data_IF_321935801409
#
_entry.id   IF_321935801409
#
_cell.length_a   1.000
_cell.length_b   1.000
_cell.length_c   1.000
_cell.angle_alpha   90.00
_cell.angle_beta   90.00
_cell.angle_gamma   90.00
#
_symmetry.space_group_name_H-M   'P 1'
#
loop_
_entity.id
_entity.type
_entity.pdbx_description
1 polymer ?
#
# COMPACT_ATOMS: atom_id res chain seq x y z
N UNK A 1 -1.98 -49.78 -55.77
CA UNK A 1 -2.59 -48.56 -56.10
C UNK A 1 -2.13 -47.17 -55.05
N UNK A 2 -1.54 -46.19 -55.47
CA UNK A 2 -0.47 -45.81 -54.68
C UNK A 2 -1.18 -44.51 -54.18
N UNK A 3 -1.40 -44.34 -52.89
CA UNK A 3 -1.84 -42.79 -52.20
C UNK A 3 -0.93 -42.12 -51.81
N UNK A 4 -0.84 -40.76 -52.53
CA UNK A 4 0.18 -39.91 -51.77
C UNK A 4 0.04 -39.15 -50.77
N UNK A 5 0.63 -39.34 -50.05
CA UNK A 5 0.31 -38.39 -48.42
C UNK A 5 1.27 -36.55 -48.69
N UNK A 6 0.44 -35.86 -49.02
CA UNK A 6 0.43 -34.51 -48.83
C UNK A 6 0.86 -34.20 -47.34
N UNK A 7 1.94 -34.32 -47.03
CA UNK A 7 2.19 -33.55 -45.79
C UNK A 7 2.05 -31.92 -45.96
N UNK A 8 0.93 -31.25 -45.49
CA UNK A 8 0.76 -29.74 -45.31
C UNK A 8 1.37 -29.59 -44.41
N UNK A 9 2.29 -28.62 -44.63
CA UNK A 9 3.28 -28.27 -43.25
C UNK A 9 2.30 -26.64 -43.18
N UNK A 10 1.33 -26.78 -42.23
CA UNK A 10 0.24 -25.21 -41.94
C UNK A 10 1.81 -24.93 -40.67
N UNK A 11 2.48 -24.12 -41.83
CA UNK A 11 3.21 -22.78 -40.99
C UNK A 11 1.85 -21.77 -40.24
N UNK A 12 1.36 -22.36 -38.72
CA UNK A 12 1.04 -21.57 -37.91
C UNK A 12 1.94 -19.64 -37.90
N UNK A 13 1.41 -19.12 -38.76
CA UNK A 13 1.19 -17.67 -38.63
C UNK A 13 1.23 -17.36 -37.38
N UNK A 14 1.57 -17.15 -35.98
CA UNK A 14 1.16 -16.58 -35.06
C UNK A 14 0.49 -15.07 -35.52
N UNK A 15 -0.45 -14.93 -35.11
CA UNK A 15 -1.13 -13.36 -34.94
C UNK A 15 -0.83 -12.82 -34.29
N UNK A 16 0.83 -12.28 -34.44
CA UNK A 16 1.31 -11.07 -33.83
C UNK A 16 0.50 -10.05 -34.04
N UNK A 17 -0.40 -9.59 -33.03
CA UNK A 17 -0.11 -8.00 -32.69
C UNK A 17 -1.90 -7.86 -32.27
N UNK A 18 -2.55 -8.66 -30.86
CA UNK A 18 -3.18 -8.18 -30.10
C UNK A 18 -2.51 -8.13 -28.86
N UNK A 19 -1.71 -7.23 -28.87
CA UNK A 19 -1.08 -7.02 -27.18
C UNK A 19 -2.31 -7.42 -26.27
N UNK A 20 -1.98 -8.25 -25.55
CA UNK A 20 -2.57 -8.70 -24.28
C UNK A 20 -1.84 -8.05 -23.78
N UNK A 21 -2.75 -7.04 -22.58
CA UNK A 21 -2.37 -6.03 -22.20
C UNK A 21 -2.02 -6.88 -20.36
N UNK A 22 -0.78 -7.54 -20.52
CA UNK A 22 -0.74 -8.32 -19.53
C UNK A 22 -0.29 -7.17 -17.94
N UNK A 23 -1.09 -8.10 -16.76
CA UNK A 23 -1.40 -7.29 -15.62
C UNK A 23 -0.30 -7.04 -14.98
N UNK A 24 0.96 -5.92 -14.26
CA UNK A 24 1.12 -6.04 -13.57
C UNK A 24 1.07 -5.50 -12.52
N UNK A 25 1.80 -5.81 -11.37
CA UNK A 25 1.85 -5.51 -10.05
C UNK A 25 2.78 -5.16 -9.05
N UNK A 26 3.79 -4.41 -8.68
CA UNK A 26 5.01 -4.30 -7.85
C UNK A 26 4.73 -5.87 -6.41
N UNK A 27 5.80 -6.23 -6.92
CA UNK A 27 6.02 -7.36 -5.38
C UNK A 27 6.72 -6.89 -4.63
N UNK A 28 8.12 -7.13 -5.08
CA UNK A 28 9.44 -6.69 -4.17
C UNK A 28 10.01 -5.36 -3.96
N UNK A 29 10.11 -4.64 -3.05
CA UNK A 29 10.67 -3.62 -2.97
C UNK A 29 12.31 -3.46 -1.91
N UNK A 30 13.23 -3.31 -2.79
CA UNK A 30 14.82 -3.46 -2.39
C UNK A 30 15.60 -2.26 -2.03
N UNK A 31 15.93 -1.56 -1.25
CA UNK A 31 16.99 -1.01 -0.48
C UNK A 31 18.43 -1.03 -0.25
N UNK A 32 18.99 -0.74 -1.18
CA UNK A 32 20.94 -0.75 -1.46
C UNK A 32 21.30 0.39 -0.55
N UNK A 33 20.88 1.51 -0.98
CA UNK A 33 20.73 2.50 -0.34
C UNK A 33 19.78 3.55 -0.12
N UNK A 34 19.49 4.40 0.86
CA UNK A 34 18.98 5.42 0.88
C UNK A 34 18.98 6.03 2.06
N UNK A 35 19.72 7.33 2.27
CA UNK A 35 19.52 7.47 3.82
C UNK A 35 20.16 6.85 4.56
N UNK A 36 19.28 6.71 6.18
CA UNK A 36 19.81 5.67 7.29
C UNK A 36 19.23 4.42 6.54
N UNK A 37 18.39 3.96 5.15
CA UNK A 37 18.23 2.52 4.97
C UNK A 37 19.61 2.30 3.93
N UNK A 38 20.14 0.35 4.35
CA UNK A 38 20.92 0.04 4.54
C UNK A 38 20.84 -1.29 4.39
N UNK A 39 20.46 -1.76 2.84
CA UNK A 39 19.85 -3.89 2.61
C UNK A 39 18.82 -4.09 3.08
N UNK A 40 17.89 -3.19 3.15
CA UNK A 40 16.34 -3.59 3.41
C UNK A 40 15.31 -3.83 2.28
N UNK A 41 15.20 -4.92 2.74
CA UNK A 41 14.16 -5.34 0.93
C UNK A 41 12.79 -6.26 1.74
N UNK A 42 11.65 -6.11 1.30
CA UNK A 42 10.32 -6.86 1.46
C UNK A 42 9.53 -7.30 0.88
N UNK A 43 8.56 -8.21 0.68
CA UNK A 43 7.54 -8.01 -0.58
C UNK A 43 6.56 -7.23 0.22
N UNK A 44 5.25 -7.01 -1.51
CA UNK A 44 4.57 -6.38 -1.48
C UNK A 44 3.06 -7.72 -1.12
N UNK A 45 2.04 -7.39 -0.35
CA UNK A 45 0.83 -8.23 -0.73
C UNK A 45 0.29 -7.62 -1.50
N UNK A 46 -0.40 -9.12 -2.58
CA UNK A 46 -1.21 -8.75 -3.56
C UNK A 46 -2.82 -7.74 -3.51
N UNK A 47 -3.40 -7.90 -2.22
CA UNK A 47 -4.10 -6.75 -1.77
C UNK A 47 -3.72 -5.73 -1.07
N UNK A 48 -3.29 -5.99 -0.04
CA UNK A 48 -3.07 -5.09 1.57
C UNK A 48 -1.86 -5.14 1.78
N UNK A 49 -0.79 -3.98 1.42
CA UNK A 49 0.76 -4.22 2.53
C UNK A 49 0.45 -3.28 3.86
N UNK A 50 1.06 -3.63 4.70
CA UNK A 50 0.91 -2.45 5.92
C UNK A 50 2.42 -2.41 6.16
N UNK A 51 2.89 -0.80 5.92
CA UNK A 51 4.38 -0.73 7.12
C UNK A 51 4.00 -0.14 7.89
N UNK A 52 4.62 -0.82 9.47
CA UNK A 52 4.67 0.13 10.11
C UNK A 52 6.00 -0.03 11.32
N UNK A 53 6.04 0.94 12.08
CA UNK A 53 7.17 0.72 12.94
C UNK A 53 7.17 1.95 13.85
N UNK A 54 8.33 2.41 14.35
CA UNK A 54 8.86 3.51 15.16
C UNK A 54 8.71 4.91 14.75
N UNK A 55 8.50 6.23 15.30
CA UNK A 55 8.58 7.46 14.64
C UNK A 55 9.70 7.25 14.17
N UNK A 56 10.28 8.12 12.94
CA UNK A 56 11.57 8.39 12.33
C UNK A 56 11.83 7.38 11.69
N UNK A 57 11.35 5.98 11.34
CA UNK A 57 12.01 4.90 10.98
C UNK A 57 11.76 4.92 9.32
N UNK A 58 11.01 6.19 8.39
CA UNK A 58 11.19 6.12 7.24
C UNK A 58 10.19 5.68 6.43
N UNK A 59 8.41 5.32 7.32
CA UNK A 59 7.46 4.55 6.83
C UNK A 59 7.15 5.12 5.72
N UNK A 60 6.55 6.43 5.80
CA UNK A 60 6.71 7.78 4.55
C UNK A 60 7.27 8.06 3.37
N UNK A 61 8.47 7.69 3.68
CA UNK A 61 9.74 7.52 2.93
C UNK A 61 9.55 6.15 1.59
N UNK A 62 9.42 5.11 2.35
CA UNK A 62 9.43 3.97 1.87
C UNK A 62 7.84 3.62 1.16
N UNK A 63 7.01 4.17 1.22
CA UNK A 63 5.76 4.66 0.81
C UNK A 63 5.85 5.32 -0.58
N UNK A 64 6.13 6.71 -0.15
CA UNK A 64 6.41 7.50 -1.41
C UNK A 64 7.40 7.66 -2.53
N UNK A 65 8.41 5.91 -2.28
CA UNK A 65 9.36 5.61 -3.38
C UNK A 65 8.67 4.54 -3.87
N UNK A 66 7.84 3.47 -2.90
CA UNK A 66 6.98 2.70 -3.63
C UNK A 66 6.30 3.33 -4.69
N UNK A 67 5.39 4.41 -4.64
CA UNK A 67 4.40 4.84 -5.44
C UNK A 67 5.37 5.84 -6.81
N UNK A 68 6.24 6.04 -6.31
CA UNK A 68 7.11 6.23 -8.08
C UNK A 68 7.43 5.79 -8.91
N UNK A 69 7.27 4.40 -8.69
CA UNK A 69 7.70 3.05 -9.84
C UNK A 69 7.01 3.23 -10.85
N UNK A 70 5.64 3.50 -10.56
CA UNK A 70 4.49 3.19 -11.44
C UNK A 70 3.46 4.21 -12.11
N UNK A 71 2.52 4.68 -12.78
CA UNK A 71 1.51 5.68 -12.82
C UNK A 71 1.17 5.94 -14.10
N UNK A 72 0.19 6.29 -14.33
CA UNK A 72 -0.18 6.46 -15.67
C UNK A 72 -1.00 8.24 -16.02
N UNK A 73 -0.37 8.73 -16.94
CA UNK A 73 -0.29 10.08 -17.51
C UNK A 73 -2.05 10.04 -18.03
N UNK A 74 -2.73 9.75 -17.35
CA UNK A 74 -4.25 10.35 -17.54
C UNK A 74 -5.23 10.70 -16.14
N UNK A 75 -5.92 11.73 -16.39
CA UNK A 75 -6.62 12.50 -15.61
C UNK A 75 -7.45 12.17 -15.39
N UNK A 76 -8.21 11.55 -13.83
CA UNK A 76 -8.96 11.54 -13.13
C UNK A 76 -10.19 12.54 -13.41
N UNK A 77 -11.38 12.36 -13.47
CA UNK A 77 -12.94 13.72 -13.45
C UNK A 77 -12.10 15.06 -12.85
N UNK A 78 -11.49 14.66 -11.69
CA UNK A 78 -11.38 16.13 -10.88
C UNK A 78 -10.20 16.65 -11.71
N UNK A 79 -9.46 15.86 -12.45
CA UNK A 79 -8.30 16.95 -12.79
C UNK A 79 -6.60 16.50 -12.25
N UNK A 80 -6.94 15.40 -11.41
CA UNK A 80 -5.49 15.05 -10.99
C UNK A 80 -5.16 13.99 -11.82
N UNK A 81 -3.78 13.73 -11.86
CA UNK A 81 -3.03 12.67 -12.96
C UNK A 81 -3.02 11.55 -11.78
N UNK A 82 -2.91 10.33 -12.30
CA UNK A 82 -2.88 8.50 -11.68
C UNK A 82 -1.37 8.62 -11.74
N UNK A 83 -0.39 9.47 -11.88
CA UNK A 83 0.76 9.53 -11.53
C UNK A 83 1.31 10.43 -10.40
N UNK A 84 1.67 10.02 -9.01
CA UNK A 84 2.33 10.91 -8.27
C UNK A 84 3.37 11.12 -8.23
N UNK A 85 3.42 12.72 -8.81
CA UNK A 85 5.02 13.55 -8.91
C UNK A 85 6.37 13.34 -7.16
N UNK A 86 6.97 12.90 -7.04
CA UNK A 86 7.90 12.56 -5.94
C UNK A 86 7.79 14.00 -4.79
N UNK A 87 8.58 15.21 -6.03
CA UNK A 87 8.80 16.53 -5.69
C UNK A 87 7.42 17.03 -4.92
N UNK A 88 6.05 16.84 -5.14
CA UNK A 88 5.13 17.50 -4.60
C UNK A 88 4.52 17.16 -3.04
N UNK A 89 5.27 16.36 -2.73
CA UNK A 89 5.00 15.57 -0.84
C UNK A 89 6.01 15.29 -0.59
N UNK A 90 7.45 15.02 -1.48
CA UNK A 90 8.88 15.01 -0.33
C UNK A 90 9.82 15.87 -0.77
N UNK A 91 10.84 15.94 -0.14
CA UNK A 91 11.75 16.61 -0.53
C UNK A 91 13.25 16.49 -0.39
N UNK A 92 14.23 16.12 -1.13
CA UNK A 92 15.46 15.60 -0.80
C UNK A 92 16.41 17.03 -1.07
N UNK A 93 17.17 17.23 -0.61
CA UNK A 93 18.23 18.18 -0.16
C UNK A 93 19.12 18.06 -1.09
N UNK A 94 19.71 19.23 -2.32
CA UNK A 94 20.64 19.45 -2.71
C UNK A 94 22.05 18.74 -2.31
N UNK A 95 21.79 19.12 -0.96
CA UNK A 95 23.32 18.82 -0.80
C UNK A 95 23.56 17.50 0.06
N UNK A 96 22.32 16.61 -0.27
CA UNK A 96 22.70 14.88 -0.45
C UNK A 96 23.17 14.37 -1.62
N UNK A 97 23.82 13.19 -1.27
CA UNK A 97 24.67 12.46 -2.15
C UNK A 97 23.24 11.56 -2.71
N UNK A 98 22.02 12.21 -3.12
CA UNK A 98 21.23 11.37 -4.01
C UNK A 98 21.84 10.75 -5.36
N UNK A 99 23.07 10.73 -6.09
CA UNK A 99 23.51 10.06 -6.74
C UNK A 99 23.85 8.47 -6.55
N UNK A 100 24.01 8.29 -5.25
CA UNK A 100 24.30 6.99 -4.74
C UNK A 100 22.81 6.05 -4.25
N UNK A 101 22.20 6.65 -4.02
CA UNK A 101 20.42 6.18 -3.86
C UNK A 101 20.99 5.21 -4.75
N UNK A 102 20.67 4.35 -4.39
CA UNK A 102 20.13 2.65 -5.19
C UNK A 102 18.99 2.29 -4.41
N UNK A 103 17.77 1.88 -5.51
CA UNK A 103 16.14 1.60 -4.73
C UNK A 103 15.68 0.81 -5.98
N UNK A 104 15.08 -0.72 -5.64
CA UNK A 104 14.67 -1.55 -6.70
C UNK A 104 13.12 -1.60 -6.77
N UNK A 105 12.26 -1.58 -7.76
CA UNK A 105 10.95 -2.10 -7.43
C UNK A 105 10.52 -3.01 -8.22
N UNK A 106 10.46 -4.20 -8.36
CA UNK A 106 10.46 -5.60 -8.85
C UNK A 106 8.71 -5.55 -9.04
N UNK A 107 8.49 -5.96 -10.40
CA UNK A 107 7.04 -6.16 -10.46
C UNK A 107 6.99 -7.56 -11.33
N UNK A 108 5.74 -8.44 -11.25
CA UNK A 108 5.26 -9.62 -11.41
C UNK A 108 3.81 -9.37 -12.17
N UNK A 109 3.79 -10.51 -13.14
CA UNK A 109 2.36 -11.01 -13.43
C UNK A 109 1.49 -11.12 -12.62
N UNK A 110 0.13 -11.85 -13.10
CA UNK A 110 -1.02 -12.33 -12.03
C UNK A 110 -0.33 -13.87 -11.48
N UNK A 111 0.32 -14.60 -12.45
CA UNK A 111 0.88 -15.98 -11.67
C UNK A 111 1.90 -15.61 -11.08
N UNK A 112 2.65 -14.60 -10.39
CA UNK A 112 3.68 -14.41 -9.75
C UNK A 112 5.39 -14.50 -10.84
N UNK A 113 5.27 -14.33 -12.09
CA UNK A 113 6.15 -14.44 -12.44
C UNK A 113 6.88 -13.37 -12.63
N UNK A 114 8.36 -13.19 -12.34
CA UNK A 114 9.00 -11.58 -12.44
C UNK A 114 8.78 -11.30 -14.02
N UNK A 115 8.29 -10.41 -13.98
CA UNK A 115 8.09 -9.74 -15.48
C UNK A 115 9.79 -8.29 -15.95
N UNK A 116 9.49 -7.32 -15.01
CA UNK A 116 10.40 -6.43 -14.82
C UNK A 116 10.78 -5.46 -13.90
N UNK A 117 11.74 -5.46 -13.62
CA UNK A 117 12.44 -4.46 -12.54
C UNK A 117 12.70 -3.44 -12.70
N UNK A 118 12.27 -1.95 -11.80
CA UNK A 118 12.70 -0.64 -11.82
C UNK A 118 13.68 -0.53 -11.19
N UNK A 119 14.73 -0.20 -11.21
CA UNK A 119 15.92 0.80 -10.68
C UNK A 119 15.52 2.70 -10.31
N UNK A 120 14.76 3.00 -9.26
CA UNK A 120 14.54 3.97 -8.87
C UNK A 120 15.95 5.33 -8.72
N UNK A 121 15.78 5.99 -9.71
CA UNK A 121 17.30 6.77 -9.96
C UNK A 121 16.77 8.51 -9.83
N UNK A 122 17.72 8.81 -8.84
CA UNK A 122 17.24 10.14 -8.51
C UNK A 122 17.83 11.11 -9.60
N UNK A 123 17.64 12.40 -10.34
CA UNK A 123 17.87 13.51 -10.98
C UNK A 123 17.32 14.82 -10.13
N UNK A 124 18.29 15.64 -10.08
CA UNK A 124 18.24 17.09 -9.97
C UNK A 124 17.37 17.75 -11.24
N UNK A 125 16.33 18.45 -10.98
CA UNK A 125 15.82 19.28 -12.15
C UNK A 125 15.20 20.36 -11.46
N UNK A 126 16.03 21.33 -10.22
CA UNK A 126 16.04 22.19 -9.39
C UNK A 126 15.68 23.12 -10.44
N UNK A 127 16.65 23.31 -11.51
CA UNK A 127 16.43 24.45 -12.49
C UNK A 127 15.30 24.87 -12.97
N UNK A 128 14.51 23.42 -13.58
CA UNK A 128 12.39 23.48 -13.80
C UNK A 128 11.79 24.02 -12.68
N UNK A 129 12.15 24.14 -11.30
CA UNK A 129 11.37 24.02 -10.33
C UNK A 129 10.72 23.04 -10.14
N UNK A 130 11.34 21.94 -10.57
CA UNK A 130 10.73 20.14 -9.64
C UNK A 130 11.89 19.84 -8.86
N UNK A 131 12.77 20.26 -8.23
CA UNK A 131 13.65 19.85 -7.55
C UNK A 131 14.07 18.36 -8.02
N UNK A 132 14.58 17.50 -6.77
CA UNK A 132 14.96 16.07 -6.95
C UNK A 132 13.99 15.41 -7.05
N UNK A 133 14.00 14.97 -8.50
CA UNK A 133 12.80 13.69 -8.94
C UNK A 133 13.51 12.74 -9.28
N UNK A 134 12.79 11.60 -8.66
CA UNK A 134 12.28 10.28 -9.39
C UNK A 134 12.19 9.77 -10.56
N UNK A 135 13.49 9.25 -11.09
CA UNK A 135 13.56 8.61 -12.91
C UNK A 135 13.44 7.11 -12.44
N UNK A 136 12.15 6.29 -12.78
CA UNK A 136 12.43 4.56 -12.56
C UNK A 136 13.33 4.34 -14.27
N UNK A 137 14.32 3.99 -14.01
CA UNK A 137 14.84 3.24 -15.06
C UNK A 137 15.06 1.56 -14.81
N UNK A 138 14.67 0.84 -16.11
CA UNK A 138 14.66 -0.55 -16.14
C UNK A 138 15.92 -0.99 -15.86
N UNK A 139 16.13 -2.10 -14.82
CA UNK A 139 17.16 -2.93 -14.36
C UNK A 139 16.88 -4.44 -14.85
N UNK A 140 17.87 -4.96 -15.10
CA UNK A 140 18.17 -6.46 -14.84
C UNK A 140 18.03 -7.48 -13.47
N UNK A 141 18.25 -6.58 -12.20
CA UNK A 141 18.43 -7.15 -11.28
C UNK A 141 17.76 -7.77 -10.60
N UNK A 142 17.15 -9.12 -10.24
CA UNK A 142 16.37 -9.81 -9.51
C UNK A 142 15.11 -10.42 -11.00
N UNK A 143 16.47 -10.61 -12.44
CA UNK A 143 14.98 -11.14 -13.06
C UNK A 143 16.70 -11.98 -13.90
N UNK A 144 16.94 -13.36 -14.02
CA UNK A 144 17.50 -14.42 -14.14
C UNK A 144 18.01 -14.69 -15.56
N UNK A 145 19.28 -14.57 -15.37
CA UNK A 145 20.07 -14.72 -17.09
C UNK A 145 19.80 -13.69 -18.40
N UNK A 146 19.68 -12.11 -17.14
CA UNK A 146 19.00 -11.26 -18.30
C UNK A 146 20.50 -10.17 -18.41
N UNK A 147 20.82 -9.83 -19.27
CA UNK A 147 21.45 -8.81 -19.40
C UNK A 147 20.45 -7.17 -19.02
N UNK A 148 21.00 -6.22 -19.18
CA UNK A 148 20.32 -4.93 -18.93
C UNK A 148 20.24 -4.92 -20.35
N UNK A 149 20.36 -4.57 -21.61
CA UNK A 149 19.68 -4.56 -22.95
C UNK A 149 18.48 -5.11 -23.00
N UNK A 150 18.98 -6.39 -22.42
CA UNK A 150 17.57 -7.27 -23.00
C UNK A 150 16.26 -7.29 -22.12
N UNK A 151 16.64 -6.79 -20.69
CA UNK A 151 15.45 -6.31 -19.79
C UNK A 151 14.95 -5.22 -20.20
N UNK A 152 15.62 -4.46 -21.12
CA UNK A 152 15.02 -2.67 -21.48
C UNK A 152 13.85 -3.36 -22.80
N UNK A 153 14.81 -4.38 -23.65
CA UNK A 153 14.15 -4.96 -25.00
C UNK A 153 12.89 -5.55 -24.21
N UNK A 154 12.46 -6.34 -23.23
CA UNK A 154 11.40 -7.52 -23.16
C UNK A 154 10.58 -6.23 -22.35
N UNK A 155 10.86 -5.61 -21.64
CA UNK A 155 9.96 -4.77 -20.74
C UNK A 155 9.40 -3.75 -21.73
N UNK A 156 9.87 -3.44 -22.83
CA UNK A 156 9.35 -2.60 -24.40
C UNK A 156 8.07 -3.10 -24.84
N UNK A 157 8.87 -4.91 -25.15
CA UNK A 157 8.29 -5.88 -26.56
C UNK A 157 7.38 -6.52 -25.68
N UNK A 158 6.96 -6.45 -24.56
CA UNK A 158 5.87 -7.40 -23.77
C UNK A 158 5.02 -6.51 -22.84
N UNK A 159 5.76 -5.19 -22.24
CA UNK A 159 5.04 -4.84 -21.15
C UNK A 159 4.62 -3.16 -21.75
N UNK A 160 5.24 -2.70 -22.97
CA UNK A 160 5.18 -1.36 -23.54
C UNK A 160 5.52 -0.35 -22.12
N UNK A 161 6.39 -1.00 -21.97
CA UNK A 161 7.46 -0.15 -20.70
C UNK A 161 9.15 0.76 -21.03
N UNK A 162 8.69 1.73 -21.29
CA UNK A 162 10.17 2.19 -21.66
C UNK A 162 11.43 1.98 -20.76
N UNK A 163 12.22 2.39 -21.09
CA UNK A 163 13.99 2.02 -20.14
C UNK A 163 13.76 3.49 -18.76
N UNK A 164 13.41 4.26 -18.98
CA UNK A 164 13.00 5.26 -18.44
C UNK A 164 11.86 5.83 -18.33
N UNK A 165 10.25 4.83 -18.51
CA UNK A 165 9.65 5.11 -18.08
C UNK A 165 8.84 4.55 -16.75
N UNK A 166 8.06 5.03 -16.58
CA UNK A 166 6.90 4.40 -15.09
C UNK A 166 6.11 3.22 -15.94
N UNK A 167 6.37 2.45 -14.79
CA UNK A 167 5.23 1.13 -15.17
C UNK A 167 3.74 1.28 -15.19
N UNK A 168 3.09 1.11 -16.64
CA UNK A 168 1.88 1.75 -16.82
C UNK A 168 0.50 1.43 -15.64
N UNK A 169 0.82 1.50 -14.81
CA UNK A 169 -0.42 1.08 -13.30
C UNK A 169 -1.08 1.98 -12.96
N UNK A 170 -2.38 3.06 -12.57
CA UNK A 170 -2.92 3.75 -12.12
C UNK A 170 -2.16 4.14 -10.85
N UNK A 171 -1.88 4.79 -10.04
CA UNK A 171 -1.14 4.97 -8.99
C UNK A 171 -1.68 6.20 -8.57
N UNK A 172 -2.15 5.87 -7.32
CA UNK A 172 -2.45 7.40 -6.53
C UNK A 172 -1.69 7.01 -5.05
N UNK A 173 -1.18 8.56 -4.65
CA UNK A 173 -0.47 8.56 -3.04
C UNK A 173 -1.60 9.77 -2.86
N UNK A 174 -1.60 9.19 -1.25
CA UNK A 174 -1.96 9.95 -0.49
C UNK A 174 -1.23 10.48 0.59
N UNK A 175 -0.76 11.14 0.92
CA UNK A 175 0.05 12.35 1.72
C UNK A 175 -0.52 12.39 2.90
N UNK A 176 0.10 13.06 4.13
CA UNK A 176 -0.37 13.78 5.41
C UNK A 176 -0.71 15.16 5.07
N UNK A 177 -0.61 15.85 4.04
CA UNK A 177 -1.14 16.92 3.57
C UNK A 177 -2.91 16.71 3.66
N UNK A 178 -3.44 15.75 2.94
CA UNK A 178 -4.78 15.65 2.74
C UNK A 178 -5.41 16.25 4.26
N UNK A 179 -4.77 16.04 5.25
CA UNK A 179 -5.02 15.91 6.87
C UNK A 179 -5.26 17.51 7.29
N UNK A 180 -4.91 18.60 6.36
CA UNK A 180 -5.23 19.81 6.52
C UNK A 180 -6.83 20.54 6.79
N UNK A 181 -6.85 20.70 7.54
CA UNK A 181 -8.09 21.12 8.27
C UNK A 181 -9.16 21.96 7.68
N UNK A 182 -10.03 21.44 7.21
CA UNK A 182 -11.11 22.78 6.38
C UNK A 182 -11.51 24.10 6.91
N UNK A 183 -11.83 24.20 8.23
CA UNK A 183 -12.21 24.79 8.94
C UNK A 183 -11.01 26.06 8.83
N UNK A 184 -9.93 25.66 9.54
CA UNK A 184 -9.22 26.89 9.71
C UNK A 184 -8.82 27.95 9.03
N UNK A 185 -8.70 27.61 7.53
CA UNK A 185 -7.82 27.84 6.29
C UNK A 185 -9.53 27.86 5.59
N UNK A 186 -9.91 28.86 5.86
CA UNK A 186 -11.03 29.11 4.69
C UNK A 186 -10.63 29.71 3.56
N UNK A 187 -9.58 30.47 3.07
CA UNK A 187 -9.17 31.16 2.40
C UNK A 187 -8.48 30.26 1.27
N UNK A 188 -7.91 29.52 1.43
CA UNK A 188 -6.96 28.09 0.84
C UNK A 188 -7.76 27.18 0.69
N UNK A 189 -8.95 27.03 1.26
CA UNK A 189 -9.91 25.85 0.89
C UNK A 189 -11.33 26.29 -0.47
N UNK A 190 -11.12 25.97 -1.45
CA UNK A 190 -12.54 25.90 -2.48
C UNK A 190 -13.26 24.96 -2.35
N UNK A 191 -14.53 25.19 -2.23
CA UNK A 191 -15.75 24.15 -2.62
C UNK A 191 -16.80 24.49 -3.70
N UNK A 192 -16.81 23.43 -4.93
CA UNK A 192 -17.85 23.73 -5.92
C UNK A 192 -18.39 22.53 -6.24
N UNK A 193 -19.67 22.74 -5.31
CA UNK A 193 -20.56 21.68 -6.08
C UNK A 193 -20.67 20.94 -7.23
N UNK A 194 -20.80 19.85 -8.01
CA UNK A 194 -20.83 18.87 -9.09
C UNK A 194 -22.42 19.09 -9.73
N UNK A 195 -22.39 19.47 -10.78
CA UNK A 195 -23.66 19.25 -11.48
C UNK A 195 -24.23 17.89 -11.77
N UNK A 196 -25.41 17.62 -11.52
CA UNK A 196 -25.85 16.69 -11.83
C UNK A 196 -25.46 15.95 -13.25
N UNK A 197 -25.17 17.21 -14.48
CA UNK A 197 -25.60 16.75 -16.04
C UNK A 197 -23.47 16.03 -15.75
N UNK A 198 -22.33 15.85 -14.73
CA UNK A 198 -21.11 15.49 -14.53
C UNK A 198 -21.25 13.96 -14.63
N UNK A 199 -19.75 13.35 -15.32
CA UNK A 199 -20.05 12.46 -15.52
C UNK A 199 -19.83 11.14 -14.14
N UNK A 200 -19.44 11.86 -12.95
CA UNK A 200 -19.80 10.99 -11.97
C UNK A 200 -21.23 10.64 -11.72
N UNK A 201 -22.51 11.41 -11.43
CA UNK A 201 -23.47 11.02 -11.58
C UNK A 201 -24.19 10.02 -12.76
N UNK A 202 -23.56 10.45 -13.67
CA UNK A 202 -23.90 9.39 -14.81
C UNK A 202 -23.31 7.75 -14.99
N UNK A 203 -22.40 7.92 -14.22
CA UNK A 203 -21.52 6.54 -13.56
C UNK A 203 -21.53 6.51 -12.73
N UNK A 204 -22.84 6.88 -11.84
CA UNK A 204 -23.47 6.31 -10.07
C UNK A 204 -22.19 6.53 -9.24
N UNK A 205 -21.47 7.81 -9.29
CA UNK A 205 -20.18 7.43 -8.66
C UNK A 205 -20.46 8.10 -7.50
N UNK A 206 -21.57 9.24 -6.91
CA UNK A 206 -22.14 9.56 -5.66
C UNK A 206 -23.09 8.77 -5.53
N UNK A 207 -23.43 7.72 -5.75
CA UNK A 207 -24.08 6.51 -5.26
C UNK A 207 -22.96 5.72 -4.44
N UNK A 208 -22.29 5.37 -4.81
CA UNK A 208 -21.10 4.55 -4.65
C UNK A 208 -20.28 5.78 -3.69
N UNK A 209 -19.84 6.45 -3.34
CA UNK A 209 -19.45 7.39 -2.48
C UNK A 209 -20.15 7.70 -1.21
N UNK A 210 -21.59 7.16 -1.83
CA UNK A 210 -22.23 7.47 -0.41
C UNK A 210 -22.39 5.74 0.36
N UNK A 211 -22.53 5.04 -0.51
CA UNK A 211 -22.25 3.54 0.20
C UNK A 211 -21.34 3.48 1.21
N UNK A 212 -19.91 3.76 0.09
CA UNK A 212 -18.57 2.91 0.80
C UNK A 212 -18.51 4.42 2.01
N UNK A 213 -19.00 5.65 2.39
CA UNK A 213 -18.95 6.32 2.99
C UNK A 213 -19.78 5.22 4.37
N UNK A 214 -20.80 5.48 4.22
CA UNK A 214 -21.72 4.40 5.36
C UNK A 214 -21.57 2.99 5.43
N UNK A 215 -21.01 2.39 5.19
CA UNK A 215 -20.02 0.80 5.21
C UNK A 215 -19.09 1.72 6.67
N UNK A 216 -18.35 2.90 6.37
CA UNK A 216 -17.56 2.63 7.29
C UNK A 216 -17.95 3.99 8.21
N UNK A 217 -18.65 4.57 8.31
CA UNK A 217 -19.23 4.96 9.34
C UNK A 217 -21.29 5.26 8.78
N UNK A 218 -21.85 4.56 9.79
CA UNK A 218 -22.85 4.30 9.58
C UNK A 218 -24.06 5.39 9.47
N UNK A 219 -24.93 5.63 8.62
CA UNK A 219 -25.75 6.45 8.87
C UNK A 219 -25.24 8.21 8.82
N UNK A 220 -23.98 8.16 8.23
CA UNK A 220 -23.58 9.99 7.72
C UNK A 220 -24.16 10.28 7.08
N UNK A 221 -24.45 9.85 5.30
CA UNK A 221 -24.53 10.60 4.64
C UNK A 221 -25.90 10.22 4.03
N UNK A 222 -26.74 11.12 4.07
CA UNK A 222 -28.16 11.12 3.37
C UNK A 222 -28.37 10.77 1.76
N UNK A 223 -29.63 10.56 1.41
CA UNK A 223 -29.56 10.06 0.43
C UNK A 223 -29.89 11.57 -0.79
N UNK A 224 -30.23 12.81 -0.21
CA UNK A 224 -30.39 13.92 -0.46
C UNK A 224 -28.81 14.62 -0.97
N UNK A 225 -27.77 14.51 -0.09
CA UNK A 225 -26.78 15.08 -0.29
C UNK A 225 -26.14 14.81 -1.45
N UNK A 226 -25.27 16.29 -1.54
CA UNK A 226 -24.68 16.45 -2.97
C UNK A 226 -23.35 16.32 -2.76
N UNK A 227 -22.70 15.89 -3.99
CA UNK A 227 -21.53 16.14 -4.04
C UNK A 227 -20.82 17.05 -4.64
N UNK A 228 -20.05 17.56 -4.03
CA UNK A 228 -19.14 18.91 -3.86
C UNK A 228 -17.42 18.45 -4.37
N UNK A 229 -16.80 19.10 -5.08
CA UNK A 229 -14.91 19.05 -5.12
C UNK A 229 -14.72 19.84 -4.17
N UNK A 230 -13.80 19.43 -3.53
CA UNK A 230 -12.75 20.28 -2.87
C UNK A 230 -11.37 20.33 -2.98
N UNK A 231 -10.96 21.51 -3.25
CA UNK A 231 -9.78 22.00 -3.51
C UNK A 231 -8.87 22.64 -2.38
N UNK A 232 -7.77 22.00 -1.83
CA UNK A 232 -6.83 22.40 -1.10
C UNK A 232 -5.98 22.79 -1.34
N UNK A 233 -5.46 24.34 -0.97
CA UNK A 233 -4.39 24.85 -1.48
C UNK A 233 -2.98 23.95 -1.40
N UNK A 234 -2.72 23.17 -0.04
CA UNK A 234 -1.75 22.13 0.21
C UNK A 234 -1.66 20.93 -0.60
N UNK A 235 -2.55 20.85 -1.07
CA UNK A 235 -2.82 19.56 -1.33
C UNK A 235 -2.79 19.06 -3.10
N UNK A 236 -2.00 18.71 -3.51
CA UNK A 236 -1.67 18.45 -4.55
C UNK A 236 -2.71 17.37 -5.70
N UNK A 237 -3.59 17.31 -4.80
CA UNK A 237 -5.00 16.49 -5.37
C UNK A 237 -6.50 17.32 -4.60
N UNK A 238 -7.46 16.95 -6.09
CA UNK A 238 -8.75 17.55 -5.12
C UNK A 238 -9.58 16.46 -4.91
N UNK A 239 -10.10 16.85 -4.34
CA UNK A 239 -11.05 15.61 -3.55
C UNK A 239 -12.67 16.10 -3.43
N UNK A 240 -13.46 14.67 -3.46
CA UNK A 240 -14.97 14.51 -3.46
C UNK A 240 -15.16 14.48 -2.37
N UNK A 241 -16.60 15.38 -1.82
CA UNK A 241 -16.91 15.31 -0.30
C UNK A 241 -18.42 15.36 -0.43
N UNK A 242 -19.16 15.09 0.29
CA UNK A 242 -20.67 15.01 0.85
C UNK A 242 -20.76 15.91 2.04
N UNK A 243 -21.87 16.22 2.66
CA UNK A 243 -22.30 16.89 3.47
C UNK A 243 -22.99 16.02 4.23
N UNK A 244 -22.30 16.14 5.71
CA UNK A 244 -22.72 14.63 6.48
C UNK A 244 -23.84 15.02 7.45
N UNK A 245 -24.54 14.27 7.67
CA UNK A 245 -25.78 14.72 9.03
C UNK A 245 -25.95 16.03 8.98
N UNK A 246 -26.40 16.41 8.00
CA UNK A 246 -26.44 18.25 7.96
C UNK A 246 -25.48 19.32 8.31
N UNK A 247 -23.84 18.58 8.58
CA UNK A 247 -22.90 19.43 8.65
C UNK A 247 -22.23 19.65 7.49
N UNK A 248 -22.03 20.92 7.08
CA UNK A 248 -21.78 21.37 5.79
C UNK A 248 -20.25 20.77 5.51
N UNK A 249 -19.25 20.47 4.26
CA UNK A 249 -18.41 20.09 4.26
C UNK A 249 -17.09 20.88 4.72
N UNK A 250 -17.41 21.93 4.91
CA UNK A 250 -16.32 23.34 5.69
C UNK A 250 -16.30 22.61 7.23
N UNK A 251 -17.32 21.93 8.05
CA UNK A 251 -17.47 22.30 9.17
C UNK A 251 -17.08 20.62 9.49
N UNK A 252 -16.33 20.08 8.97
CA UNK A 252 -16.31 18.39 8.82
C UNK A 252 -15.60 18.25 9.80
N UNK A 253 -15.40 17.22 10.68
CA UNK A 253 -13.96 17.27 11.56
C UNK A 253 -12.75 16.14 10.96
N UNK A 254 -11.79 16.25 11.86
CA UNK A 254 -10.32 16.04 10.62
C UNK A 254 -10.36 14.66 10.30
N UNK A 255 -11.26 13.64 11.31
CA UNK A 255 -11.83 12.39 10.88
C UNK A 255 -12.92 12.24 9.69
N UNK A 256 -13.87 12.50 9.33
CA UNK A 256 -14.46 12.30 8.43
C UNK A 256 -14.12 13.33 7.33
N UNK A 257 -12.95 14.38 7.32
CA UNK A 257 -12.73 14.50 6.06
C UNK A 257 -11.38 14.34 5.33
N UNK A 258 -10.92 13.24 6.25
CA UNK A 258 -9.71 12.63 6.19
C UNK A 258 -10.82 11.21 5.31
N UNK A 259 -11.58 10.71 6.15
CA UNK A 259 -12.47 9.64 5.26
C UNK A 259 -13.12 9.36 3.86
N UNK A 260 -13.36 11.30 4.13
CA UNK A 260 -13.78 11.87 2.77
C UNK A 260 -13.00 11.94 1.45
N UNK A 261 -11.46 12.05 1.93
CA UNK A 261 -10.44 12.13 1.01
C UNK A 261 -9.92 10.80 0.32
N UNK A 262 -10.00 9.92 1.54
CA UNK A 262 -9.91 8.15 0.96
C UNK A 262 -10.78 7.71 -0.05
N UNK A 263 -12.24 8.11 0.46
CA UNK A 263 -13.35 7.65 -0.20
C UNK A 263 -13.56 8.28 -1.66
N UNK A 264 -12.43 9.29 -1.70
CA UNK A 264 -12.75 10.42 -2.79
C UNK A 264 -11.56 9.75 -3.78
N UNK A 265 -10.41 8.82 -3.66
CA UNK A 265 -9.48 8.66 -4.38
C UNK A 265 -9.91 7.19 -4.67
N UNK A 266 -10.88 6.35 -3.67
CA UNK A 266 -11.65 4.82 -4.37
C UNK A 266 -12.35 5.32 -5.50
N UNK A 267 -13.37 6.44 -5.46
CA UNK A 267 -13.73 6.59 -6.34
C UNK A 267 -13.14 7.13 -7.49
N UNK A 268 -12.28 7.90 -7.75
CA UNK A 268 -11.43 8.30 -8.86
C UNK A 268 -10.75 6.77 -9.40
N UNK A 269 -10.51 5.80 -8.86
CA UNK A 269 -10.28 4.47 -9.16
C UNK A 269 -11.36 3.81 -9.72
N UNK A 270 -12.68 4.13 -9.15
CA UNK A 270 -13.73 3.17 -9.47
C UNK A 270 -14.23 4.15 -11.14
N UNK A 271 -14.37 5.20 -11.40
CA UNK A 271 -14.01 5.87 -12.26
C UNK A 271 -13.57 5.23 -13.30
N UNK A 272 -12.24 4.76 -13.05
CA UNK A 272 -11.04 5.18 -14.28
C UNK A 272 -11.51 3.05 -14.42
N UNK A 273 -11.94 2.49 -13.32
CA UNK A 273 -12.06 0.47 -13.80
C UNK A 273 -13.40 0.86 -15.03
N UNK A 274 -14.39 1.49 -15.42
CA UNK A 274 -15.29 1.54 -16.26
C UNK A 274 -14.02 1.70 -17.44
N UNK A 275 -13.11 2.17 -17.78
CA UNK A 275 -12.37 1.88 -19.21
C UNK A 275 -11.76 0.73 -19.08
N UNK A 276 -11.50 0.25 -20.65
CA UNK A 276 -11.91 -0.96 -21.86
C UNK A 276 -9.94 -1.30 -21.01
N UNK A 277 -9.12 -0.44 -21.01
CA UNK A 277 -7.86 -0.58 -20.60
C UNK A 277 -7.09 -0.27 -19.34
N UNK A 278 -8.18 -0.89 -18.11
CA UNK A 278 -7.91 -0.72 -17.42
C UNK A 278 -7.76 -2.04 -16.22
N UNK A 279 -6.54 -2.10 -15.65
CA UNK A 279 -6.35 -3.75 -15.53
C UNK A 279 -6.08 -3.78 -13.72
N UNK A 280 -6.04 -2.76 -13.27
CA UNK A 280 -6.00 -2.16 -11.75
C UNK A 280 -5.02 -0.73 -11.73
N UNK A 281 -4.93 -0.89 -9.89
CA UNK A 281 -4.33 0.21 -9.61
C UNK A 281 -3.52 -0.11 -8.27
N UNK A 282 -2.90 0.72 -8.12
CA UNK A 282 -1.75 0.87 -6.71
C UNK A 282 -2.52 2.01 -6.22
N UNK A 283 -2.62 2.20 -5.16
CA UNK A 283 -3.06 3.32 -3.69
C UNK A 283 -2.24 3.28 -2.64
N UNK A 284 -1.59 3.87 -2.42
CA UNK A 284 -0.66 4.32 -1.23
C UNK A 284 -1.09 5.43 -0.54
N UNK A 285 -0.97 5.13 0.87
CA UNK A 285 -2.01 6.13 2.26
C UNK A 285 -0.94 6.02 3.59
N UNK A 286 -0.39 7.09 3.66
CA UNK A 286 0.31 7.32 4.40
C UNK A 286 -0.64 8.28 5.59
N UNK A 287 -0.44 7.47 6.87
CA UNK A 287 -0.65 7.10 8.39
C UNK A 287 -2.61 7.26 8.04
N UNK A 288 -2.53 6.20 7.53
CA UNK A 288 -4.27 5.70 7.52
C UNK A 288 -5.12 5.71 8.61
N UNK A 289 -4.85 5.55 9.81
CA UNK A 289 -5.24 5.13 11.13
C UNK A 289 -5.73 6.83 11.50
N UNK A 290 -4.88 7.86 11.42
CA UNK A 290 -5.08 9.14 11.85
C UNK A 290 -6.28 10.00 11.99
N UNK A 291 -6.91 10.15 13.01
CA UNK A 291 -8.26 10.56 13.29
C UNK A 291 -9.39 9.52 13.01
N UNK A 292 -9.08 8.51 12.95
CA UNK A 292 -10.29 7.65 12.90
C UNK A 292 -10.39 6.57 13.92
N UNK A 293 -11.46 6.57 14.63
CA UNK A 293 -11.90 5.49 15.53
C UNK A 293 -11.84 3.72 15.38
N UNK A 294 -11.00 3.26 16.23
CA UNK A 294 -10.35 1.86 16.03
C UNK A 294 -11.54 1.19 15.70
N UNK A 295 -12.88 1.20 15.41
CA UNK A 295 -14.38 0.41 14.66
C UNK A 295 -14.11 1.16 13.29
N UNK A 296 -14.11 2.36 12.98
CA UNK A 296 -14.20 2.72 11.96
C UNK A 296 -13.30 2.50 11.37
N UNK A 297 -11.55 2.01 11.80
CA UNK A 297 -10.73 1.42 10.94
C UNK A 297 -10.48 0.06 10.40
N UNK A 298 -11.28 -0.53 11.33
CA UNK A 298 -11.80 -2.02 11.20
C UNK A 298 -12.27 -2.11 9.76
N UNK A 299 -13.86 -1.10 9.95
CA UNK A 299 -14.78 -1.02 8.94
C UNK A 299 -14.28 -0.35 7.59
N UNK A 300 -12.86 0.54 7.55
CA UNK A 300 -12.28 0.87 6.58
C UNK A 300 -11.57 -0.18 6.28
N UNK A 301 -10.95 -1.12 6.53
CA UNK A 301 -9.96 -2.05 6.50
C UNK A 301 -10.70 -3.64 5.86
N UNK A 302 -12.05 -3.10 6.22
CA UNK A 302 -12.96 -5.13 5.59
C UNK A 302 -13.67 -3.72 4.09
N UNK A 303 -13.61 -2.72 3.75
CA UNK A 303 -13.95 -1.97 2.90
C UNK A 303 -12.96 -2.31 1.65
N UNK A 304 -11.67 -1.89 2.19
CA UNK A 304 -10.14 -1.92 1.14
C UNK A 304 -10.26 -3.43 0.71
N UNK A 305 -10.72 -4.83 1.96
CA UNK A 305 -10.58 -6.03 1.23
C UNK A 305 -11.42 -6.38 0.06
N UNK A 306 -12.81 -5.93 0.28
CA UNK A 306 -14.08 -5.86 -0.94
C UNK A 306 -13.57 -5.31 -1.82
N UNK A 307 -12.94 -4.00 -1.78
CA UNK A 307 -12.69 -3.38 -3.25
C UNK A 307 -11.23 -3.42 -3.91
N UNK A 308 -10.49 -4.37 -3.09
CA UNK A 308 -9.14 -4.88 -3.70
C UNK A 308 -9.56 -5.99 -4.61
N UNK A 309 -10.44 -6.47 -4.24
CA UNK A 309 -10.86 -7.82 -5.18
C UNK A 309 -11.68 -7.02 -6.63
N UNK A 310 -12.69 -6.40 -6.02
CA UNK A 310 -13.65 -5.32 -6.77
C UNK A 310 -13.24 -4.77 -7.99
N UNK A 311 -12.06 -3.58 -7.60
CA UNK A 311 -11.54 -3.28 -8.48
C UNK A 311 -10.03 -2.99 -8.82
N UNK A 312 -9.96 -4.50 -8.57
CA UNK A 312 -8.76 -4.77 -9.01
C UNK A 312 -7.56 -3.98 -8.34
N UNK A 313 -7.42 -3.26 -7.06
CA UNK A 313 -6.31 -2.34 -6.16
C UNK A 313 -5.55 -3.26 -5.28
N UNK A 314 -4.45 -3.01 -5.27
CA UNK A 314 -3.29 -3.10 -4.18
C UNK A 314 -3.03 -2.05 -3.77
N UNK A 315 -3.20 -1.98 -2.63
CA UNK A 315 -2.91 -1.23 -1.05
C UNK A 315 -2.01 -1.33 -0.54
N UNK A 316 -1.05 -0.14 -0.37
CA UNK A 316 0.35 0.45 0.43
C UNK A 316 -0.09 1.58 1.65
N UNK A 317 0.03 0.84 2.38
CA UNK A 317 -0.49 1.93 3.66
C UNK A 317 0.42 1.95 4.72
N UNK A 318 0.77 3.03 5.38
CA UNK A 318 1.73 3.55 6.81
C UNK A 318 0.89 3.47 8.02
N UNK A 319 1.01 2.67 8.92
CA UNK A 319 -0.17 2.84 10.37
C UNK A 319 0.87 2.83 11.13
N UNK A 320 0.74 3.15 12.40
CA UNK A 320 0.79 3.48 13.71
C UNK A 320 -0.16 2.60 14.85
N UNK A 321 -1.50 2.33 14.10
CA UNK A 321 -2.46 1.81 14.74
C UNK A 321 -2.33 0.22 14.61
N UNK A 322 -2.55 -0.23 16.46
CA UNK A 322 -2.49 -1.79 16.69
C UNK A 322 -3.61 -2.23 16.16
N UNK A 323 -4.20 -1.84 16.08
CA UNK A 323 -6.20 -2.06 15.67
C UNK A 323 -5.65 -2.97 14.22
N UNK A 324 -5.44 -1.71 12.81
CA UNK A 324 -4.88 -2.09 11.84
C UNK A 324 -4.05 -3.02 11.50
N UNK A 325 -2.71 -3.24 12.06
CA UNK A 325 -2.08 -4.65 12.33
C UNK A 325 -2.54 -5.75 13.02
N UNK A 326 -3.26 -5.35 13.96
CA UNK A 326 -3.80 -6.89 14.21
C UNK A 326 -4.48 -7.42 13.38
N UNK A 327 -5.40 -6.66 12.26
CA UNK A 327 -6.74 -7.11 11.64
C UNK A 327 -6.09 -7.90 10.45
N UNK A 328 -4.68 -6.90 9.84
CA UNK A 328 -3.75 -7.50 8.68
C UNK A 328 -3.16 -8.63 9.57
N UNK A 329 -2.49 -9.23 10.26
CA UNK A 329 -1.97 -9.89 10.64
C UNK A 329 -2.57 -11.59 10.44
N UNK A 330 -3.94 -11.23 11.22
CA UNK A 330 -5.18 -12.02 10.80
C UNK A 330 -4.99 -12.61 9.67
N UNK A 331 -5.16 -11.82 8.63
CA UNK A 331 -5.28 -11.53 7.09
C UNK A 331 -4.22 -12.63 6.45
N UNK A 332 -2.66 -11.81 6.69
CA UNK A 332 -1.45 -12.59 6.73
C UNK A 332 -1.50 -14.08 6.76
N UNK A 333 -1.84 -14.24 8.15
CA UNK A 333 -2.06 -15.55 8.95
C UNK A 333 -2.38 -16.42 7.70
N UNK A 334 -3.53 -16.29 6.71
CA UNK A 334 -4.68 -16.94 6.24
C UNK A 334 -4.13 -16.97 4.81
N UNK A 335 -3.81 -15.61 4.03
CA UNK A 335 -3.13 -15.76 3.04
C UNK A 335 -1.98 -14.69 2.78
N UNK A 336 -0.75 -15.08 2.59
CA UNK A 336 0.60 -14.34 3.03
C UNK A 336 0.91 -13.82 1.84
N UNK A 337 0.06 -14.41 0.58
CA UNK A 337 0.54 -13.77 -0.70
C UNK A 337 -0.30 -12.24 -1.37
N UNK A 338 -1.43 -12.36 -0.31
CA UNK A 338 -2.48 -11.26 -0.80
C UNK A 338 -2.20 -10.55 0.56
N UNK A 339 -1.99 -10.84 1.58
CA UNK A 339 -1.63 -9.33 2.85
C UNK A 339 -0.13 -9.58 3.33
N UNK A 340 0.16 -8.49 3.80
CA UNK A 340 1.37 -8.26 4.60
C UNK A 340 1.62 -7.16 5.38
N UNK A 341 2.37 -7.12 6.27
CA UNK A 341 3.08 -6.63 7.62
C UNK A 341 4.39 -6.25 7.56
N UNK A 342 4.72 -5.45 7.17
CA UNK A 342 5.96 -4.65 7.25
C UNK A 342 6.48 -3.78 8.24
N UNK A 343 7.13 -4.60 9.50
CA UNK A 343 7.40 -3.75 10.15
C UNK A 343 8.47 -3.56 10.52
N UNK A 344 9.16 -2.10 11.08
CA UNK A 344 10.63 -1.44 10.53
C UNK A 344 11.03 -1.10 12.00
N UNK A 345 11.77 -1.44 12.51
CA UNK A 345 12.89 -0.47 13.62
C UNK A 345 13.86 -0.31 13.13
N UNK A 346 14.55 0.24 14.26
CA UNK A 346 16.01 1.54 14.71
C UNK A 346 16.15 2.38 13.68
N UNK A 347 15.22 3.82 13.71
CA UNK A 347 15.48 4.95 13.06
C UNK A 347 16.99 5.26 12.43
N UNK A 348 17.90 5.01 13.42
CA UNK A 348 18.94 5.22 12.65
C UNK A 348 19.77 4.39 12.09
N UNK A 349 19.43 3.17 12.09
CA UNK A 349 19.72 2.17 10.57
C UNK A 349 18.33 1.13 10.48
N UNK A 350 17.74 1.78 9.73
CA UNK A 350 16.26 0.94 9.50
C UNK A 350 16.42 -0.45 8.94
N UNK A 351 15.65 -1.79 9.90
CA UNK A 351 15.47 -3.42 9.35
C UNK A 351 14.21 -3.73 9.04
N UNK A 352 13.89 -4.25 8.47
CA UNK A 352 12.42 -5.15 8.20
C UNK A 352 12.92 -6.19 9.56
N UNK A 353 11.79 -6.60 10.31
CA UNK A 353 11.95 -7.49 10.96
C UNK A 353 10.80 -8.61 11.16
N UNK A 354 11.23 -10.02 11.30
CA UNK A 354 10.44 -11.15 11.00
C UNK A 354 9.35 -11.57 12.48
N UNK A 355 9.24 -10.31 12.95
CA UNK A 355 8.29 -10.08 14.22
C UNK A 355 6.68 -9.97 13.78
N UNK A 356 5.79 -10.85 13.45
CA UNK A 356 4.49 -12.01 13.18
C UNK A 356 3.33 -12.52 13.95
N UNK A 357 3.98 -12.02 15.32
CA UNK A 357 3.27 -11.96 16.72
C UNK A 357 2.74 -10.51 17.20
N UNK A 358 1.27 -10.29 17.14
CA UNK A 358 0.69 -8.76 17.68
C UNK A 358 1.21 -9.18 18.55
N UNK A 359 1.94 -9.70 19.62
CA UNK A 359 2.01 -9.55 21.10
C UNK A 359 3.32 -8.66 21.22
N UNK A 360 3.99 -9.26 20.32
CA UNK A 360 5.71 -8.90 20.40
C UNK A 360 5.54 -7.43 19.52
N UNK A 361 4.93 -7.20 18.52
CA UNK A 361 5.10 -5.52 17.57
C UNK A 361 4.36 -4.32 18.96
N UNK A 362 3.46 -5.45 19.87
CA UNK A 362 2.48 -4.65 20.72
C UNK A 362 3.58 -3.70 21.54
N UNK A 363 4.26 -5.22 22.32
CA UNK A 363 5.47 -5.07 23.18
C UNK A 363 6.32 -3.95 22.63
N UNK A 364 6.89 -3.88 21.47
CA UNK A 364 7.83 -3.42 20.78
C UNK A 364 7.48 -1.81 20.37
N UNK A 365 6.17 -1.64 20.27
CA UNK A 365 5.54 -0.11 20.11
C UNK A 365 5.59 0.57 20.98
N UNK A 366 4.97 0.11 22.30
CA UNK A 366 5.16 0.31 23.92
C UNK A 366 6.36 1.25 24.59
N UNK A 367 7.26 -0.23 23.68
CA UNK A 367 8.68 -0.13 24.77
C UNK A 367 8.45 -0.81 25.99
N UNK A 368 7.79 -1.64 26.39
CA UNK A 368 7.31 -2.51 26.72
C UNK A 368 7.70 -4.14 27.25
N UNK A 369 8.64 -4.34 27.92
CA UNK A 369 8.89 -5.76 28.23
C UNK A 369 8.20 -6.64 28.97
N UNK A 370 6.62 -5.69 29.08
CA UNK A 370 5.78 -6.76 29.55
C UNK A 370 4.88 -7.57 28.67
N UNK A 371 5.74 -8.59 27.95
CA UNK A 371 5.24 -9.83 27.43
C UNK A 371 4.81 -10.89 28.17
N UNK A 372 3.55 -10.71 28.80
CA UNK A 372 2.70 -11.65 29.73
C UNK A 372 2.86 -12.61 28.41
N UNK A 373 3.82 -13.84 28.69
CA UNK A 373 3.56 -15.14 27.80
C UNK A 373 2.25 -15.89 28.25
N UNK A 374 1.13 -16.53 26.76
CA UNK A 374 0.31 -16.97 27.71
C UNK A 374 0.74 -17.99 28.92
N UNK A 375 -0.38 -17.97 29.81
CA UNK A 375 -0.14 -19.04 30.93
C UNK A 375 -1.13 -20.20 30.26
N UNK A 376 -0.25 -21.35 29.97
CA UNK A 376 -1.09 -22.33 29.79
C UNK A 376 -1.20 -22.77 30.98
N UNK A 377 -2.76 -23.03 31.45
CA UNK A 377 -3.02 -23.76 32.73
C UNK A 377 -3.35 -25.53 32.12
N UNK A 378 -2.15 -26.01 33.01
CA UNK A 378 -2.51 -27.32 32.66
C UNK A 378 -3.14 -28.16 34.20
N UNK A 379 -4.09 -28.52 33.66
CA UNK A 379 -4.49 -29.38 34.79
C UNK A 379 -4.32 -31.25 34.73
N UNK A 380 -4.25 -31.58 36.22
CA UNK A 380 -3.77 -32.48 36.52
C UNK A 380 -4.98 -33.77 37.32
N UNK A 381 -4.64 -34.94 37.13
CA UNK A 381 -5.61 -35.56 38.07
C UNK A 381 -5.37 -35.85 39.15
N UNK A 382 -4.01 -36.03 39.60
CA UNK A 382 -3.31 -36.56 40.68
C UNK A 382 -2.35 -35.66 41.14
N UNK A 383 -1.69 -35.84 42.27
CA UNK A 383 -0.33 -35.28 42.94
C UNK A 383 0.59 -35.89 41.87
N UNK A 384 0.89 -37.37 41.48
CA UNK A 384 1.53 -37.94 40.71
C UNK A 384 2.14 -37.60 39.19
N UNK A 385 0.53 -36.87 38.72
CA UNK A 385 0.79 -36.34 37.36
C UNK A 385 1.44 -35.03 37.34
N UNK A 386 1.09 -34.11 38.16
CA UNK A 386 1.86 -33.15 38.81
C UNK A 386 3.42 -33.03 38.42
N UNK A 387 4.00 -33.87 39.30
CA UNK A 387 5.27 -34.35 39.97
C UNK A 387 5.73 -34.97 38.47
N UNK A 388 5.20 -35.43 37.85
CA UNK A 388 5.95 -36.27 36.80
C UNK A 388 6.48 -34.94 35.94
N UNK A 389 4.92 -34.83 35.43
CA UNK A 389 5.09 -33.26 34.69
C UNK A 389 6.77 -32.03 34.68
N UNK A 390 6.41 -31.96 36.32
CA UNK A 390 7.32 -30.81 36.56
C UNK A 390 8.87 -31.72 36.42
N UNK A 391 9.34 -32.67 36.69
CA UNK A 391 10.31 -33.86 35.96
C UNK A 391 10.76 -33.52 34.73
N UNK A 392 9.49 -33.74 34.10
CA UNK A 392 9.86 -33.31 32.47
C UNK A 392 10.29 -32.54 31.90
N UNK A 393 9.33 -31.22 33.06
CA UNK A 393 9.71 -29.91 32.08
C UNK A 393 11.21 -29.32 32.92
N UNK A 394 11.74 -29.43 34.01
CA UNK A 394 13.27 -29.42 34.21
C UNK A 394 13.92 -30.34 33.58
N UNK A 395 13.91 -31.39 33.18
CA UNK A 395 14.35 -32.12 32.13
C UNK A 395 14.89 -31.38 30.72
N UNK A 396 13.75 -30.99 30.33
CA UNK A 396 13.53 -30.46 29.03
C UNK A 396 14.13 -28.66 29.43
N UNK A 397 14.22 -28.49 30.11
CA UNK A 397 14.73 -26.85 30.71
C UNK A 397 16.50 -26.98 30.89
N UNK A 398 16.75 -28.11 31.08
CA UNK A 398 18.59 -28.79 31.35
C UNK A 398 18.77 -29.05 29.95
N UNK A 399 17.71 -29.66 28.81
CA UNK A 399 18.65 -29.97 27.68
C UNK A 399 18.15 -28.62 26.81
N UNK A 400 17.39 -28.01 26.81
CA UNK A 400 17.18 -26.76 25.70
C UNK A 400 17.52 -25.24 26.15
N UNK A 401 17.98 -25.28 27.42
CA UNK A 401 18.47 -24.16 27.85
C UNK A 401 17.16 -22.67 27.64
N UNK A 402 16.18 -23.25 27.69
CA UNK A 402 15.09 -22.42 27.96
C UNK A 402 14.74 -21.87 29.04
N UNK A 403 14.54 -20.69 29.37
CA UNK A 403 13.83 -20.11 30.32
C UNK A 403 12.45 -20.15 31.14
N UNK A 404 11.85 -21.22 31.39
CA UNK A 404 10.63 -21.26 31.71
C UNK A 404 10.62 -20.81 33.43
N UNK A 405 9.92 -19.55 33.54
CA UNK A 405 9.88 -19.14 34.74
C UNK A 405 8.42 -19.98 35.37
N UNK A 406 8.47 -20.33 36.53
CA UNK A 406 7.07 -21.33 37.74
C UNK A 406 6.68 -19.86 38.12
N UNK A 407 5.80 -20.04 38.69
CA UNK A 407 4.38 -19.19 39.23
C UNK A 407 4.82 -18.62 40.18
N UNK A 408 5.84 -18.98 41.27
CA UNK A 408 6.16 -18.96 42.49
C UNK A 408 6.95 -17.53 42.98
N UNK A 409 7.50 -16.63 41.92
CA UNK A 409 7.79 -15.34 41.93
C UNK A 409 6.80 -14.47 41.86
N UNK A 410 5.61 -13.85 41.44
CA UNK A 410 4.63 -13.49 41.56
C UNK A 410 4.34 -13.00 42.51
N UNK A 411 4.05 -13.38 43.99
CA UNK A 411 2.91 -13.06 44.98
C UNK A 411 4.11 -12.15 45.94
N UNK A 412 5.48 -11.55 46.02
CA UNK A 412 5.61 -10.35 46.67
C UNK A 412 5.51 -9.14 45.74
#
# INVERSE_FOLDING_TARGET
>A
EISACLVGSEMCIRDSNMGVNKKLRPEHFSVEYFRNFKEVSFELGRKITVISGQNGVGKSNLLSLIASGSGLNKKSVLGSNFQPEFYEFFNVDEDEDFESYKLYLTYVEDDGTPALTKRLSFKDDTKTGRGIRIIPRTSNIYIDNCTLKQAEINAKNEYDVGGAARVKIPTIYLSLSRLYPLGERKDTVKITEIRKKNAFYQRKADEKYKEWYNVVIPNSIKSEAVLSKVEKGACARASLHMDINNTPTLSQSIGQDNLGNIISALIDIYMLSMDDEYNGALLCIDEIDVSLHPDTQIRLLDLFVQLSEELNIQLVVSTHSLTIIKEVLKLEKRNSLDFKVVYLKNPSAPYVTDMKSYELLKSDMFGSLSFQRPKVKVYFEDEIGNHLFNLLMDAFRNIYNCLLYTSDAADE
#
